data_IF_700616166441
#
_entry.id   IF_700616166441
#
_cell.length_a   1.000
_cell.length_b   1.000
_cell.length_c   1.000
_cell.angle_alpha   90.00
_cell.angle_beta   90.00
_cell.angle_gamma   90.00
#
_symmetry.space_group_name_H-M   'P 1'
#
loop_
_entity.id
_entity.type
_entity.pdbx_description
1 polymer ?
#
# COMPACT_ATOMS: atom_id res chain seq x y z
N UNK A 1 24.49 12.34 -2.69
CA UNK A 1 23.77 11.00 -1.90
C UNK A 1 23.08 11.48 -0.30
N UNK A 2 23.73 13.08 0.38
CA UNK A 2 23.38 13.65 0.87
C UNK A 2 22.00 14.16 1.32
N UNK A 3 21.23 14.74 0.08
CA UNK A 3 20.11 14.60 0.03
C UNK A 3 19.53 13.99 0.00
N UNK A 4 19.46 12.94 -0.60
CA UNK A 4 18.89 11.33 -0.84
C UNK A 4 18.65 10.96 0.73
N UNK A 5 19.86 10.63 1.83
CA UNK A 5 19.81 10.08 3.04
C UNK A 5 19.26 11.35 4.26
N UNK A 6 19.00 12.18 3.89
CA UNK A 6 18.30 13.60 5.14
C UNK A 6 19.69 14.12 5.74
N UNK A 7 20.90 13.76 5.36
CA UNK A 7 22.38 14.54 5.71
C UNK A 7 21.97 15.98 6.48
N UNK A 8 22.76 16.17 7.66
CA UNK A 8 22.87 17.55 8.17
C UNK A 8 23.44 18.12 7.89
N UNK A 9 23.12 19.57 7.68
CA UNK A 9 23.88 20.53 6.93
C UNK A 9 25.75 20.79 7.81
N UNK A 10 25.30 20.37 9.00
CA UNK A 10 26.59 20.37 10.09
C UNK A 10 27.49 19.08 9.47
N UNK A 11 27.54 17.97 9.30
CA UNK A 11 27.91 16.73 8.85
C UNK A 11 28.38 16.89 7.45
N UNK A 12 27.50 17.96 6.41
CA UNK A 12 28.34 17.68 4.90
C UNK A 12 29.27 19.44 5.15
N UNK A 13 29.13 19.78 6.18
CA UNK A 13 30.25 20.90 6.33
C UNK A 13 31.27 20.99 6.00
N UNK A 14 31.86 19.56 6.64
CA UNK A 14 33.05 18.50 7.22
C UNK A 14 33.47 18.81 5.50
N UNK A 15 32.82 18.05 4.46
CA UNK A 15 33.36 17.45 3.00
C UNK A 15 33.39 19.01 2.22
N UNK A 16 32.74 20.11 2.85
CA UNK A 16 32.67 21.16 1.95
C UNK A 16 34.18 21.32 0.64
N UNK A 17 35.33 21.37 1.09
CA UNK A 17 36.49 21.23 0.95
C UNK A 17 37.02 20.31 -0.25
N UNK A 18 36.29 19.26 -0.13
CA UNK A 18 36.44 18.19 -1.10
C UNK A 18 34.95 18.85 -2.33
N UNK A 19 33.56 18.96 -1.90
CA UNK A 19 32.87 18.67 -2.60
C UNK A 19 33.31 20.11 -3.24
N UNK A 20 33.38 20.98 -3.11
CA UNK A 20 33.76 22.44 -3.84
C UNK A 20 34.79 22.25 -5.38
N UNK A 21 35.56 21.17 -5.04
CA UNK A 21 36.69 21.27 -5.84
C UNK A 21 36.32 20.10 -6.89
N UNK A 22 35.68 19.24 -6.82
CA UNK A 22 34.55 18.54 -7.69
C UNK A 22 34.74 19.13 -9.36
N UNK A 23 34.44 20.08 -9.18
CA UNK A 23 34.24 20.91 -10.05
C UNK A 23 34.97 22.07 -10.53
N UNK A 24 36.22 21.78 -9.67
CA UNK A 24 37.80 23.16 -10.07
C UNK A 24 38.58 22.10 -11.02
N UNK A 25 39.40 23.27 -11.75
CA UNK A 25 40.10 22.70 -12.54
C UNK A 25 41.29 22.27 -11.76
N UNK A 26 41.89 21.23 -12.27
CA UNK A 26 43.22 20.78 -11.54
C UNK A 26 44.60 21.62 -11.00
N UNK A 27 44.86 22.85 -12.10
CA UNK A 27 45.37 24.12 -11.64
C UNK A 27 44.92 24.76 -10.59
N UNK A 28 43.91 24.89 -9.99
CA UNK A 28 43.61 25.79 -9.29
C UNK A 28 43.57 25.48 -8.00
N UNK A 29 43.71 23.78 -8.36
CA UNK A 29 44.39 23.29 -6.75
C UNK A 29 45.98 23.57 -6.04
N UNK A 30 45.72 24.55 -5.34
CA UNK A 30 47.57 24.82 -5.00
C UNK A 30 47.49 24.65 -3.45
N UNK A 31 46.85 24.14 -2.69
CA UNK A 31 46.77 24.01 -1.22
C UNK A 31 47.35 22.69 -0.40
N UNK A 32 48.66 22.49 -0.10
CA UNK A 32 49.31 21.16 0.38
C UNK A 32 47.95 20.31 1.50
N UNK A 33 48.50 19.37 0.96
CA UNK A 33 47.90 17.75 1.85
C UNK A 33 46.76 18.10 1.25
N UNK A 34 45.82 18.61 0.33
CA UNK A 34 44.83 18.01 -0.26
C UNK A 34 44.21 16.65 -0.86
N UNK A 35 45.21 15.93 -0.97
CA UNK A 35 45.84 14.40 -1.04
C UNK A 35 46.34 13.41 -0.37
N UNK A 36 46.07 14.35 1.18
CA UNK A 36 46.83 13.17 2.11
C UNK A 36 46.08 12.15 1.82
N UNK A 37 46.70 10.76 2.54
CA UNK A 37 46.26 10.03 3.15
C UNK A 37 44.90 9.83 3.78
N UNK A 38 45.24 10.37 4.76
CA UNK A 38 44.04 10.77 6.36
C UNK A 38 43.04 11.37 5.50
N UNK A 39 42.69 12.21 4.63
CA UNK A 39 41.59 12.27 4.22
C UNK A 39 41.08 12.18 2.55
N UNK A 40 41.95 10.92 1.91
CA UNK A 40 40.94 9.64 1.12
C UNK A 40 40.68 8.84 2.59
N UNK A 41 41.47 8.70 3.19
CA UNK A 41 40.36 7.72 4.21
C UNK A 41 39.38 8.28 4.71
N UNK A 42 39.39 8.92 5.26
CA UNK A 42 38.25 9.65 5.77
C UNK A 42 36.83 9.92 4.56
N UNK A 43 36.96 10.31 3.71
CA UNK A 43 36.02 10.46 2.55
C UNK A 43 35.57 9.13 2.13
N UNK A 44 36.60 7.72 1.82
CA UNK A 44 36.36 6.84 1.50
C UNK A 44 35.67 6.18 2.65
N UNK A 45 35.64 6.31 4.38
CA UNK A 45 34.86 5.70 5.40
C UNK A 45 33.72 6.71 5.48
N UNK A 46 33.48 8.04 4.73
CA UNK A 46 32.00 8.54 4.76
C UNK A 46 31.21 7.86 3.48
N UNK A 47 32.00 7.59 2.60
CA UNK A 47 31.50 7.05 0.95
C UNK A 47 30.40 5.77 1.48
N UNK A 48 31.51 4.91 2.36
CA UNK A 48 31.23 3.86 2.93
C UNK A 48 29.84 3.52 3.62
N UNK A 49 30.15 4.67 4.39
CA UNK A 49 29.12 4.97 5.99
C UNK A 49 27.56 5.32 4.82
N UNK A 50 27.96 6.29 3.83
CA UNK A 50 26.50 6.63 3.16
C UNK A 50 26.22 5.18 2.32
N UNK A 51 26.40 4.92 1.50
CA UNK A 51 26.43 3.51 1.21
C UNK A 51 25.30 2.44 2.06
N UNK A 52 26.35 1.92 3.13
CA UNK A 52 25.00 1.35 4.14
C UNK A 52 24.09 1.92 4.37
N UNK A 53 24.00 3.18 5.07
CA UNK A 53 23.08 3.91 5.55
C UNK A 53 22.05 3.84 3.95
N UNK A 54 22.14 4.22 2.82
CA UNK A 54 21.59 4.08 1.12
C UNK A 54 20.52 2.74 1.27
N UNK A 55 21.68 1.67 1.77
CA UNK A 55 21.21 0.14 1.83
C UNK A 55 19.70 0.00 2.79
N UNK A 56 20.11 0.33 4.05
CA UNK A 56 19.24 0.43 5.35
C UNK A 56 17.75 1.29 4.67
N UNK A 57 18.00 2.61 4.32
CA UNK A 57 16.92 3.12 3.83
C UNK A 57 15.76 2.69 2.62
N UNK A 58 16.60 1.75 1.59
CA UNK A 58 15.93 1.61 0.38
C UNK A 58 15.39 0.20 0.95
N UNK A 59 16.02 -0.72 1.78
CA UNK A 59 15.32 -1.87 2.74
C UNK A 59 13.94 -1.67 3.04
N UNK A 60 14.22 0.14 3.82
CA UNK A 60 13.04 0.31 4.78
C UNK A 60 11.90 0.38 3.78
N UNK A 61 12.36 1.87 2.85
CA UNK A 61 11.24 1.86 1.65
C UNK A 61 10.37 1.08 1.40
N UNK A 62 11.22 -0.29 0.73
CA UNK A 62 10.73 -1.16 -0.37
C UNK A 62 9.93 -2.08 0.67
N UNK A 63 9.88 -1.99 2.28
CA UNK A 63 8.89 -2.84 2.72
C UNK A 63 7.65 -1.90 3.00
N UNK A 64 7.71 -0.61 3.61
CA UNK A 64 6.62 0.44 3.24
C UNK A 64 6.08 -0.14 2.40
N UNK A 65 6.31 -0.10 0.85
CA UNK A 65 5.93 0.04 -0.08
C UNK A 65 5.46 -1.60 -0.55
N UNK A 66 5.82 -2.48 -0.21
CA UNK A 66 5.35 -3.91 -0.16
C UNK A 66 3.86 -3.96 0.80
N UNK A 67 3.80 -3.09 1.72
CA UNK A 67 2.47 -3.01 2.99
C UNK A 67 1.87 -2.39 2.04
N UNK A 68 1.91 -1.16 1.57
CA UNK A 68 0.99 -0.12 0.51
C UNK A 68 -0.36 -1.15 -0.23
N UNK A 69 0.74 -2.18 -1.27
CA UNK A 69 0.17 -2.80 -2.28
C UNK A 69 -0.81 -3.63 -1.30
N UNK A 70 0.17 -4.31 -0.22
CA UNK A 70 -0.70 -5.70 0.46
C UNK A 70 -2.27 -5.09 0.77
N UNK A 71 -2.16 -4.02 1.12
CA UNK A 71 -3.36 -3.45 2.21
C UNK A 71 -4.37 -2.99 0.91
N UNK A 72 -3.93 -1.99 0.04
CA UNK A 72 -4.82 -1.77 -1.37
C UNK A 72 -5.31 -3.15 -1.70
N UNK A 73 -4.75 -4.25 -2.28
CA UNK A 73 -5.32 -5.58 -2.51
C UNK A 73 -6.39 -5.93 -1.70
N UNK A 74 -5.46 -6.42 -0.56
CA UNK A 74 -7.09 -6.33 0.48
C UNK A 74 -7.99 -5.45 0.70
N UNK A 75 -7.92 -4.44 0.70
CA UNK A 75 -9.24 -3.18 0.73
C UNK A 75 -10.14 -3.67 -0.56
N UNK A 76 -9.61 -3.84 -1.68
CA UNK A 76 -10.07 -4.40 -2.83
C UNK A 76 -10.47 -5.37 -3.30
N UNK A 77 -10.52 -6.06 -2.32
CA UNK A 77 -10.41 -7.87 -2.55
C UNK A 77 -9.89 -8.33 -3.90
N UNK A 78 -8.62 -8.59 -3.87
CA UNK A 78 -7.44 -8.23 -5.76
C UNK A 78 -6.76 -9.37 -4.43
N UNK A 79 -6.31 -10.43 -5.63
CA UNK A 79 -5.13 -11.37 -5.40
C UNK A 79 -3.91 -11.03 -5.00
N UNK A 80 -3.03 -11.22 -4.07
CA UNK A 80 -2.02 -10.58 -4.16
C UNK A 80 -0.39 -11.50 -4.62
N UNK A 81 -1.10 -12.62 -5.60
CA UNK A 81 0.32 -13.68 -5.76
C UNK A 81 1.28 -13.21 -6.09
N UNK A 82 1.78 -12.13 -6.86
CA UNK A 82 3.00 -11.33 -6.85
C UNK A 82 3.93 -10.79 -6.12
N UNK A 83 3.29 -10.56 -4.78
CA UNK A 83 4.18 -10.77 -3.45
C UNK A 83 4.75 -11.65 -2.89
N UNK A 84 3.78 -12.98 -2.91
CA UNK A 84 4.31 -14.54 -2.35
C UNK A 84 5.41 -15.06 -3.21
N UNK A 85 5.97 -14.49 -4.45
CA UNK A 85 6.96 -14.84 -5.43
C UNK A 85 8.54 -14.78 -4.63
N UNK A 86 9.08 -15.53 -4.26
CA UNK A 86 10.38 -16.32 -3.76
C UNK A 86 11.34 -14.88 -4.11
N UNK A 87 11.24 -14.46 -5.30
CA UNK A 87 11.92 -13.06 -5.93
C UNK A 87 11.69 -12.06 -5.18
N UNK A 88 10.27 -12.25 -4.40
CA UNK A 88 9.92 -11.07 -3.43
C UNK A 88 10.23 -11.01 -1.80
N UNK A 89 10.58 -12.42 -1.50
CA UNK A 89 11.32 -12.65 -0.36
C UNK A 89 12.29 -11.82 0.49
N UNK A 90 12.17 -11.83 1.74
CA UNK A 90 13.62 -10.69 2.23
C UNK A 90 14.68 -11.38 2.34
N UNK A 91 15.06 -12.42 1.77
CA UNK A 91 16.09 -13.78 1.77
C UNK A 91 16.83 -13.34 0.51
N UNK A 92 15.58 -12.90 -0.38
CA UNK A 92 16.33 -13.01 -1.79
C UNK A 92 17.08 -11.57 -1.86
N UNK A 93 16.19 -10.22 -1.05
CA UNK A 93 16.63 -9.36 -1.30
C UNK A 93 18.02 -9.22 -0.34
N UNK A 94 18.02 -9.45 0.63
CA UNK A 94 19.82 -10.16 1.80
C UNK A 94 20.38 -10.46 0.72
N UNK A 95 20.38 -11.54 0.08
CA UNK A 95 21.05 -12.13 -1.02
C UNK A 95 22.07 -11.56 -2.10
N UNK A 96 21.47 -10.18 -1.99
CA UNK A 96 21.99 -9.40 -3.06
C UNK A 96 21.82 -9.99 -4.47
N UNK A 97 21.80 -10.79 -4.68
CA UNK A 97 21.12 -11.50 -6.03
C UNK A 97 19.66 -10.27 -7.06
N UNK A 98 18.81 -9.30 -6.00
CA UNK A 98 18.07 -8.63 -6.93
C UNK A 98 18.89 -7.32 -6.65
N UNK A 99 18.62 -6.68 -7.34
CA UNK A 99 18.95 -5.06 -7.09
C UNK A 99 17.57 -4.25 -6.26
N UNK A 100 17.94 -4.00 -4.94
CA UNK A 100 16.74 -3.32 -4.67
C UNK A 100 16.08 -2.00 -5.36
N UNK A 101 16.81 -1.29 -6.09
CA UNK A 101 16.25 0.06 -7.19
C UNK A 101 15.03 -0.69 -7.91
N UNK A 102 15.55 -1.82 -8.73
CA UNK A 102 15.03 -1.95 -10.22
C UNK A 102 13.26 -3.11 -9.16
N UNK A 103 13.69 -3.69 -7.89
CA UNK A 103 12.46 -4.63 -7.36
C UNK A 103 11.61 -3.02 -6.25
N UNK A 104 12.53 -1.91 -6.20
CA UNK A 104 11.40 -1.23 -5.71
C UNK A 104 10.38 -0.03 -6.76
N UNK A 105 11.18 -0.25 -8.44
CA UNK A 105 10.55 0.27 -9.28
C UNK A 105 9.19 -0.64 -9.82
N UNK A 106 9.75 -2.24 -9.42
CA UNK A 106 8.24 -2.99 -10.09
C UNK A 106 7.28 -2.79 -9.24
N UNK A 107 7.50 -2.61 -7.87
CA UNK A 107 6.56 -2.69 -6.81
C UNK A 107 5.22 -1.31 -6.63
N UNK A 108 6.52 -0.04 -7.17
CA UNK A 108 5.43 1.20 -7.29
C UNK A 108 4.72 0.71 -9.06
N UNK A 109 5.32 -0.34 -9.49
CA UNK A 109 4.25 -0.30 -11.19
C UNK A 109 3.21 -1.36 -10.19
N UNK A 110 3.35 -2.20 -9.82
CA UNK A 110 2.23 -3.34 -9.04
C UNK A 110 1.22 -1.91 -8.34
N UNK A 111 1.52 -0.97 -7.38
CA UNK A 111 0.74 -0.30 -6.77
C UNK A 111 -0.08 0.34 -8.13
N UNK A 112 0.71 1.26 -8.81
CA UNK A 112 -0.39 1.65 -9.97
C UNK A 112 -1.09 0.73 -10.59
N UNK A 113 -0.90 -0.58 -10.96
CA UNK A 113 -1.77 -0.89 -11.52
C UNK A 113 -3.20 -1.53 -10.54
N UNK A 114 -2.59 -1.75 -9.29
CA UNK A 114 -3.33 -2.41 -7.93
C UNK A 114 -4.45 -1.25 -8.15
N UNK A 115 -4.37 -0.07 -8.09
CA UNK A 115 -4.93 1.47 -7.77
C UNK A 115 -5.98 1.47 -8.94
N UNK A 116 -5.46 0.87 -10.24
CA UNK A 116 -6.16 1.34 -11.48
C UNK A 116 -7.45 -0.02 -11.17
N UNK A 117 -6.98 -1.41 -11.03
CA UNK A 117 -8.24 -2.15 -10.81
C UNK A 117 -8.58 -1.95 -9.55
N UNK A 118 -8.55 -1.35 -8.41
CA UNK A 118 -9.31 -0.89 -7.21
C UNK A 118 -10.36 -0.28 -7.97
N UNK A 119 -10.13 1.14 -8.75
CA UNK A 119 -10.75 2.55 -9.11
C UNK A 119 -12.25 1.04 -10.22
N UNK A 120 -11.65 0.30 -11.03
CA UNK A 120 -12.23 -0.05 -12.31
C UNK A 120 -13.32 -1.34 -11.21
N UNK A 121 -13.20 -1.54 -9.86
CA UNK A 121 -13.75 -2.45 -8.96
C UNK A 121 -14.76 -2.07 -8.31
N UNK A 122 -14.56 -0.80 -7.97
CA UNK A 122 -15.26 0.20 -7.36
C UNK A 122 -17.26 -0.36 -7.37
N UNK A 123 -17.75 0.12 -7.98
CA UNK A 123 -19.09 -0.16 -8.54
C UNK A 123 -19.05 -1.31 -8.19
N UNK A 124 -18.86 -2.71 -8.55
CA UNK A 124 -19.14 -3.83 -8.70
C UNK A 124 -19.21 -4.23 -6.95
N UNK A 125 -18.06 -3.84 -6.40
CA UNK A 125 -18.18 -3.91 -4.38
C UNK A 125 -19.33 -2.82 -4.59
N UNK A 126 -19.78 -2.10 -4.69
CA UNK A 126 -21.03 -1.14 -4.03
C UNK A 126 -22.13 -1.64 -4.47
N UNK A 127 -22.49 -2.74 -5.52
CA UNK A 127 -23.27 -3.54 -5.90
C UNK A 127 -23.40 -4.47 -4.98
N UNK A 128 -22.40 -4.94 -4.68
CA UNK A 128 -22.26 -6.48 -3.76
C UNK A 128 -22.93 -5.95 -2.14
N UNK A 129 -22.27 -4.88 -1.85
CA UNK A 129 -21.95 -4.23 -0.55
C UNK A 129 -24.52 -4.21 -0.56
N UNK A 130 -24.75 -3.42 -1.50
CA UNK A 130 -25.89 -2.92 -1.52
C UNK A 130 -26.81 -4.72 -1.64
N UNK A 131 -26.45 -5.50 -2.33
CA UNK A 131 -27.06 -6.51 -2.55
C UNK A 131 -26.79 -7.45 -0.90
N UNK A 132 -25.63 -7.43 -0.62
CA UNK A 132 -25.81 -8.02 0.79
C UNK A 132 -26.87 -7.14 1.73
N UNK A 133 -26.92 -6.25 2.23
CA UNK A 133 -27.54 -5.62 2.91
C UNK A 133 -28.83 -6.19 2.60
N UNK A 134 -29.09 -5.99 1.02
CA UNK A 134 -31.00 -6.48 0.71
C UNK A 134 -31.07 -7.86 1.28
N UNK A 135 -30.08 -8.80 1.14
CA UNK A 135 -30.48 -10.33 1.61
C UNK A 135 -30.63 -10.16 3.35
N UNK A 136 -29.71 -9.50 4.14
CA UNK A 136 -30.13 -9.24 5.60
C UNK A 136 -31.27 -9.16 5.65
N UNK A 137 -31.78 -8.10 5.10
CA UNK A 137 -33.23 -7.73 4.90
C UNK A 137 -34.08 -8.11 4.14
N UNK A 138 -34.03 -9.42 3.22
CA UNK A 138 -34.87 -10.27 3.03
C UNK A 138 -34.51 -11.61 3.92
N UNK A 139 -34.03 -11.94 5.14
CA UNK A 139 -34.03 -12.79 5.61
C UNK A 139 -34.72 -13.06 6.82
N UNK A 140 -34.30 -11.12 7.43
CA UNK A 140 -35.26 -10.59 8.25
C UNK A 140 -36.28 -11.00 8.00
N UNK A 141 -37.13 -10.60 7.06
CA UNK A 141 -38.29 -9.80 6.90
C UNK A 141 -39.32 -11.95 6.40
N UNK A 142 -38.30 -12.83 6.11
CA UNK A 142 -38.58 -14.33 5.92
C UNK A 142 -39.25 -14.60 7.62
N UNK A 143 -38.07 -14.48 8.86
CA UNK A 143 -38.58 -14.80 9.95
C UNK A 143 -39.68 -13.76 10.81
N UNK A 144 -39.77 -12.86 9.71
CA UNK A 144 -40.91 -11.68 10.55
C UNK A 144 -42.06 -12.38 9.79
N UNK A 145 -42.47 -12.91 8.53
CA UNK A 145 -43.20 -13.79 8.36
C UNK A 145 -43.50 -15.07 8.85
N UNK A 146 -42.46 -15.32 9.28
CA UNK A 146 -42.49 -17.23 9.99
C UNK A 146 -43.81 -16.61 11.36
N UNK A 147 -43.08 -15.72 12.21
CA UNK A 147 -43.35 -15.67 13.41
C UNK A 147 -45.09 -15.32 13.00
N UNK A 148 -45.94 -16.60 13.99
CA UNK A 148 -47.44 -16.15 14.14
C UNK A 148 -48.15 -15.14 15.36
N UNK A 149 -47.10 -14.65 15.93
CA UNK A 149 -47.17 -13.32 16.41
C UNK A 149 -47.32 -11.86 16.41
N UNK A 150 -46.66 -12.02 14.77
CA UNK A 150 -46.45 -10.45 14.24
C UNK A 150 -47.16 -9.86 13.96
N UNK A 151 -48.39 -9.50 14.34
CA UNK A 151 -49.67 -8.92 14.28
C UNK A 151 -50.33 -8.85 15.79
N UNK A 152 -49.56 -9.17 17.36
CA UNK A 152 -49.93 -8.54 18.13
C UNK A 152 -49.18 -7.74 18.65
N UNK A 153 -50.12 -6.88 18.86
CA UNK A 153 -50.10 -5.36 18.98
C UNK A 153 -48.82 -5.02 20.35
N UNK A 154 -47.70 -4.98 19.62
CA UNK A 154 -46.87 -4.43 20.97
C UNK A 154 -46.95 -2.96 20.26
N UNK A 155 -45.94 -1.91 21.34
CA UNK A 155 -46.04 -0.58 20.53
C UNK A 155 -45.20 0.25 19.43
N UNK A 156 -44.55 -1.21 19.20
CA UNK A 156 -44.05 -0.80 17.81
C UNK A 156 -44.31 -1.59 16.55
N UNK A 157 -45.47 -2.53 16.83
CA UNK A 157 -45.92 -3.20 15.98
C UNK A 157 -45.91 -2.54 14.06
N UNK A 158 -46.01 -1.63 14.16
CA UNK A 158 -46.52 -0.52 13.20
C UNK A 158 -45.02 0.21 12.48
N UNK A 159 -44.22 0.17 12.93
CA UNK A 159 -42.55 0.58 12.72
C UNK A 159 -42.06 -0.93 11.76
N UNK A 160 -42.15 -1.94 12.89
CA UNK A 160 -41.93 -2.89 11.74
C UNK A 160 -42.79 -3.89 10.78
N UNK A 161 -43.86 -2.94 10.42
CA UNK A 161 -44.57 -3.47 9.33
C UNK A 161 -44.15 -2.54 8.08
N UNK A 162 -43.77 -1.48 8.91
CA UNK A 162 -43.27 -0.35 7.59
C UNK A 162 -42.18 -1.03 7.46
N UNK A 163 -41.22 -1.12 7.99
CA UNK A 163 -39.96 -1.60 7.91
C UNK A 163 -40.26 -3.01 6.59
N UNK A 164 -40.88 -3.75 6.56
CA UNK A 164 -41.90 -4.96 6.21
C UNK A 164 -42.03 -4.89 4.93
N UNK A 165 -42.65 -3.12 5.03
CA UNK A 165 -43.01 -3.25 3.48
C UNK A 165 -41.89 -2.41 2.54
N UNK A 166 -40.64 -1.59 3.39
CA UNK A 166 -39.50 -1.31 2.44
C UNK A 166 -38.78 -2.56 2.00
N UNK A 167 -38.61 -3.09 2.48
CA UNK A 167 -37.87 -4.26 2.70
C UNK A 167 -38.44 -4.88 1.32
N UNK A 168 -39.89 -5.11 1.06
CA UNK A 168 -40.39 -6.01 0.14
C UNK A 168 -40.11 -5.20 -1.04
N UNK A 169 -39.64 -4.05 -1.35
CA UNK A 169 -40.19 -3.20 -2.20
C UNK A 169 -38.35 -3.31 -3.02
N UNK A 170 -37.49 -3.84 -1.63
CA UNK A 170 -36.29 -3.53 -2.22
C UNK A 170 -35.61 -4.85 -2.55
N UNK A 171 -36.16 -6.13 -2.10
CA UNK A 171 -35.56 -7.14 -1.90
C UNK A 171 -36.23 -7.61 -3.88
N UNK A 172 -37.58 -7.20 -3.81
CA UNK A 172 -37.78 -7.05 -5.65
C UNK A 172 -36.99 -6.93 -6.47
N UNK A 173 -36.27 -6.09 -6.20
CA UNK A 173 -35.18 -5.51 -6.87
C UNK A 173 -33.87 -6.26 -7.18
N UNK A 174 -33.88 -7.27 -6.47
CA UNK A 174 -32.75 -8.01 -6.41
C UNK A 174 -32.62 -8.54 -7.89
N UNK A 175 -31.54 -8.88 -8.57
CA UNK A 175 -31.68 -9.67 -9.59
C UNK A 175 -31.51 -10.82 -9.81
N UNK A 176 -32.28 -12.16 -10.31
CA UNK A 176 -32.12 -13.18 -10.50
C UNK A 176 -33.11 -13.90 -8.98
N UNK A 177 -33.89 -12.90 -8.36
CA UNK A 177 -34.83 -13.66 -7.17
C UNK A 177 -35.87 -14.68 -7.89
N UNK A 178 -35.84 -14.58 -9.05
CA UNK A 178 -37.42 -15.86 -9.50
C UNK A 178 -36.19 -16.92 -10.10
N UNK A 179 -34.82 -16.95 -9.98
CA UNK A 179 -33.96 -18.52 -10.10
C UNK A 179 -34.09 -19.57 -9.13
N UNK A 180 -34.28 -18.70 -7.68
CA UNK A 180 -34.43 -19.47 -6.32
C UNK A 180 -35.71 -19.90 -5.99
N UNK A 181 -36.78 -19.99 -6.58
CA UNK A 181 -38.30 -20.69 -6.82
C UNK A 181 -38.28 -22.30 -7.18
N UNK A 182 -36.97 -23.15 -6.81
CA UNK A 182 -37.41 -24.31 -6.82
C UNK A 182 -37.06 -24.95 -5.90
#
# INVERSE_FOLDING_TARGET
>A
MWNLMDTTMEEQKKYQNVTSRIATLEFEITEPNILSVDLLNDVEAEVSKLEQLKSIKLKEILLKKKLELEELCRQSHMVTEILSAAEYSNEAIESGVVDPACLLEQIELQIARAKEEALSRKEILEKIEKWLVACQEEYWLEEYNRDDNRYTAGRDAHITLKRAEKVRVLVNKIPGKDLVKL
#
